data_IF_354187288298
#
_entry.id   IF_354187288298
#
_cell.length_a   1.000
_cell.length_b   1.000
_cell.length_c   1.000
_cell.angle_alpha   90.00
_cell.angle_beta   90.00
_cell.angle_gamma   90.00
#
_symmetry.space_group_name_H-M   'P 1'
#
loop_
_entity.id
_entity.type
_entity.pdbx_description
1 polymer ?
#
# COMPACT_ATOMS: atom_id res chain seq x y z
N UNK A 1 -21.56 16.69 -5.06
CA UNK A 1 -22.10 15.51 -5.26
C UNK A 1 -21.77 14.53 -4.64
N UNK A 2 -22.67 13.95 -3.96
CA UNK A 2 -21.95 12.90 -2.91
C UNK A 2 -22.51 11.50 -3.17
N UNK A 3 -21.37 10.92 -3.22
CA UNK A 3 -20.70 9.05 -3.88
C UNK A 3 -21.14 8.45 -2.38
N UNK A 4 -21.91 7.78 -3.03
CA UNK A 4 -21.74 6.14 -1.96
C UNK A 4 -21.12 4.77 -2.23
N UNK A 5 -20.46 3.95 -1.16
CA UNK A 5 -19.30 3.56 -1.59
C UNK A 5 -19.73 2.03 -0.73
N UNK A 6 -19.70 0.81 -1.17
CA UNK A 6 -19.49 -0.55 -0.13
C UNK A 6 -18.09 -0.37 -0.01
N UNK A 7 -17.36 -0.34 1.10
CA UNK A 7 -16.34 -0.42 1.86
C UNK A 7 -16.37 -1.77 2.73
N UNK A 8 -15.22 -2.52 2.18
CA UNK A 8 -15.15 -3.97 3.33
C UNK A 8 -13.97 -3.41 4.03
N UNK A 9 -13.78 -2.99 5.45
CA UNK A 9 -12.88 -3.17 6.18
C UNK A 9 -12.15 -4.32 6.66
N UNK A 10 -10.95 -4.01 6.59
CA UNK A 10 -9.88 -4.67 7.02
C UNK A 10 -10.15 -5.54 8.49
N UNK A 11 -11.20 -6.43 8.80
CA UNK A 11 -11.62 -7.24 9.98
C UNK A 11 -12.15 -8.49 9.67
N UNK A 12 -12.56 -9.19 10.48
CA UNK A 12 -13.93 -10.19 10.35
C UNK A 12 -15.45 -9.90 10.16
N UNK A 13 -15.56 -8.50 9.50
CA UNK A 13 -16.59 -8.68 8.65
C UNK A 13 -16.86 -9.09 7.13
N UNK A 14 -18.02 -10.14 7.40
CA UNK A 14 -18.23 -10.79 5.86
C UNK A 14 -19.41 -9.71 5.10
N UNK A 15 -19.95 -8.59 5.73
CA UNK A 15 -20.46 -7.20 4.55
C UNK A 15 -19.70 -6.37 4.16
N UNK A 16 -19.81 -6.15 3.10
CA UNK A 16 -19.22 -4.47 3.06
C UNK A 16 -20.60 -3.25 3.91
N UNK A 17 -19.78 -2.30 4.26
CA UNK A 17 -20.38 -1.50 4.74
C UNK A 17 -20.50 -0.32 3.71
N UNK A 18 -21.90 0.63 3.76
CA UNK A 18 -22.30 1.91 2.97
C UNK A 18 -21.18 2.85 3.66
N UNK A 19 -20.61 3.83 3.10
CA UNK A 19 -20.22 5.54 3.45
C UNK A 19 -20.28 5.89 1.98
N UNK A 20 -19.92 7.42 2.58
CA UNK A 20 -20.03 8.67 1.98
C UNK A 20 -18.97 9.04 1.75
N UNK A 21 -18.96 9.86 0.22
CA UNK A 21 -18.17 11.16 0.32
C UNK A 21 -18.37 12.03 -0.57
N UNK A 22 -17.86 13.18 0.16
CA UNK A 22 -18.14 14.01 -1.41
C UNK A 22 -17.12 14.91 -2.71
N UNK A 23 -16.25 13.33 -2.51
CA UNK A 23 -15.53 13.73 -4.42
C UNK A 23 -15.56 11.81 -4.80
N UNK A 24 -15.31 12.06 -5.80
CA UNK A 24 -15.10 10.29 -6.01
C UNK A 24 -14.07 9.82 -6.17
N UNK A 25 -14.18 8.91 -5.94
CA UNK A 25 -12.83 7.68 -5.29
C UNK A 25 -13.22 6.53 -6.45
N UNK A 26 -11.75 6.12 -6.68
CA UNK A 26 -11.74 4.80 -7.35
C UNK A 26 -11.91 3.50 -7.10
N UNK A 27 -12.55 2.53 -7.48
CA UNK A 27 -13.06 1.00 -6.86
C UNK A 27 -11.48 0.59 -6.44
N UNK A 28 -10.95 0.01 -5.83
CA UNK A 28 -10.23 -0.81 -4.99
C UNK A 28 -9.12 0.76 -4.16
N UNK A 29 -9.45 1.66 -4.40
CA UNK A 29 -8.94 2.70 -3.06
C UNK A 29 -8.79 1.96 -1.52
N UNK A 30 -7.74 2.34 -0.92
CA UNK A 30 -7.76 2.08 0.40
C UNK A 30 -8.18 3.16 1.08
N UNK A 31 -8.91 3.34 2.07
CA UNK A 31 -9.79 4.56 2.74
C UNK A 31 -9.71 4.40 4.37
N UNK A 32 -9.50 5.45 5.08
CA UNK A 32 -10.03 5.36 6.24
C UNK A 32 -11.74 5.51 6.56
N UNK A 33 -12.09 4.74 7.50
CA UNK A 33 -13.51 4.92 7.90
C UNK A 33 -13.91 4.89 9.48
N UNK A 34 -14.77 5.40 9.97
CA UNK A 34 -15.20 5.63 11.34
C UNK A 34 -15.95 3.88 11.07
N UNK A 35 -15.43 3.10 12.35
CA UNK A 35 -15.92 1.94 12.42
C UNK A 35 -16.38 1.84 14.26
N UNK A 36 -17.83 1.77 14.88
CA UNK A 36 -18.31 1.77 16.12
C UNK A 36 -17.16 3.18 16.30
N UNK A 37 -16.41 3.12 17.62
CA UNK A 37 -16.09 3.98 18.52
C UNK A 37 -14.58 4.33 17.88
N UNK A 38 -14.18 3.56 17.01
CA UNK A 38 -12.30 3.73 16.26
C UNK A 38 -12.70 4.10 14.95
N UNK A 39 -11.33 4.11 14.60
CA UNK A 39 -11.00 4.27 13.01
C UNK A 39 -10.43 3.11 12.52
N UNK A 40 -10.96 2.92 10.86
CA UNK A 40 -10.16 1.48 10.40
C UNK A 40 -10.02 1.89 9.45
N UNK A 41 -9.12 0.64 8.63
CA UNK A 41 -9.00 0.91 7.19
C UNK A 41 -9.49 0.00 6.44
N UNK A 42 -10.33 0.12 5.32
CA UNK A 42 -11.30 -0.32 4.66
C UNK A 42 -10.82 -0.52 2.73
N UNK A 43 -11.22 -1.23 2.24
CA UNK A 43 -11.12 -1.10 0.16
C UNK A 43 -12.44 -0.80 0.49
N UNK A 44 -12.83 0.06 -0.86
CA UNK A 44 -13.63 0.19 -2.10
C UNK A 44 -14.06 -0.48 -3.05
N UNK A 45 -14.94 -1.18 -2.57
CA UNK A 45 -15.46 -2.52 -3.52
C UNK A 45 -16.07 -1.99 -4.64
N UNK A 46 -16.93 -1.51 -4.11
CA UNK A 46 -18.39 -0.84 -5.67
C UNK A 46 -18.53 0.41 -5.17
N UNK A 47 -19.58 1.15 -6.28
CA UNK A 47 -20.12 2.36 -5.83
C UNK A 47 -21.56 2.01 -6.08
N UNK A 48 -22.44 2.43 -4.75
CA UNK A 48 -23.80 2.21 -4.94
C UNK A 48 -24.52 3.75 -4.97
N UNK A 49 -25.58 3.21 -6.29
CA UNK A 49 -26.53 4.48 -6.36
C UNK A 49 -27.22 4.90 -5.11
N UNK A 50 -27.94 5.88 -4.79
CA UNK A 50 -28.57 6.37 -4.16
C UNK A 50 -30.15 4.91 -3.64
N UNK A 51 -30.87 4.69 -5.27
CA UNK A 51 -31.91 3.83 -4.97
C UNK A 51 -31.50 2.68 -4.50
N UNK A 52 -30.57 2.07 -4.32
CA UNK A 52 -29.83 0.68 -3.62
C UNK A 52 -30.00 0.72 -2.06
N UNK A 53 -29.74 1.87 -1.54
CA UNK A 53 -29.77 2.20 -0.33
C UNK A 53 -31.21 1.65 0.74
N UNK A 54 -31.03 0.90 1.28
CA UNK A 54 -32.75 0.42 1.86
C UNK A 54 -32.51 1.24 3.58
N UNK A 55 -31.94 2.06 3.78
CA UNK A 55 -31.27 2.52 5.22
C UNK A 55 -31.34 3.87 5.18
N UNK A 56 -31.78 4.78 5.75
CA UNK A 56 -31.56 6.29 6.27
C UNK A 56 -29.87 7.01 5.82
N UNK A 57 -30.09 7.40 4.59
CA UNK A 57 -28.95 8.01 4.14
C UNK A 57 -28.48 8.78 5.41
N UNK A 58 -29.09 9.75 6.02
CA UNK A 58 -28.37 10.60 7.23
C UNK A 58 -27.53 9.93 8.24
N UNK A 59 -27.63 8.78 8.10
CA UNK A 59 -26.96 8.34 9.20
C UNK A 59 -25.77 7.48 8.99
N UNK A 60 -25.46 7.51 7.10
CA UNK A 60 -24.39 6.86 6.60
C UNK A 60 -22.96 7.62 6.53
N UNK A 61 -22.10 7.28 7.16
CA UNK A 61 -20.94 7.90 7.82
C UNK A 61 -19.65 8.28 6.81
N UNK A 62 -19.17 9.49 6.79
CA UNK A 62 -18.51 9.87 6.09
C UNK A 62 -16.84 8.95 6.01
N UNK A 63 -16.28 9.04 4.65
CA UNK A 63 -15.03 8.01 4.57
C UNK A 63 -13.89 9.55 5.21
N UNK A 64 -13.47 8.83 6.10
CA UNK A 64 -11.95 10.46 6.68
C UNK A 64 -11.22 10.77 5.62
N UNK A 65 -10.61 9.53 4.86
CA UNK A 65 -9.47 10.08 4.42
C UNK A 65 -9.33 8.66 3.13
N UNK A 66 -8.80 9.14 2.28
CA UNK A 66 -8.37 8.00 1.04
C UNK A 66 -6.87 8.00 1.45
N UNK A 67 -6.40 7.08 1.41
CA UNK A 67 -4.84 6.44 1.29
C UNK A 67 -4.51 6.58 -0.45
N UNK A 68 -3.11 6.86 -1.01
CA UNK A 68 -2.51 7.26 -2.16
C UNK A 68 -2.49 6.02 -2.80
N UNK A 69 -2.79 4.69 -2.18
CA UNK A 69 -2.28 3.45 -2.57
C UNK A 69 -4.13 3.09 -2.80
N UNK A 70 -3.97 2.05 -3.88
CA UNK A 70 -4.91 0.95 -4.64
C UNK A 70 -4.80 0.40 -5.41
N UNK A 71 -6.21 -1.28 -4.94
CA UNK A 71 -6.24 -2.20 -5.67
C UNK A 71 -6.38 -2.08 -6.88
N UNK A 72 -5.43 -2.73 -7.78
CA UNK A 72 -6.19 -2.71 -9.16
C UNK A 72 -7.08 -3.61 -9.08
N UNK A 73 -8.11 -4.06 -10.53
CA UNK A 73 -9.20 -4.62 -10.77
C UNK A 73 -9.06 -6.10 -11.10
N UNK A 74 -7.57 -6.51 -11.13
CA UNK A 74 -7.20 -7.91 -11.42
C UNK A 74 -6.99 -8.12 -10.13
N UNK A 75 -6.09 -8.26 -9.55
CA UNK A 75 -6.12 -8.21 -8.08
C UNK A 75 -7.53 -8.02 -7.00
N UNK A 76 -8.15 -7.37 -7.36
CA UNK A 76 -9.42 -7.14 -6.32
C UNK A 76 -10.71 -8.67 -6.48
N UNK A 77 -10.24 -8.62 -8.21
CA UNK A 77 -11.18 -10.04 -8.32
C UNK A 77 -10.28 -11.37 -8.22
N UNK A 78 -8.94 -11.47 -8.04
CA UNK A 78 -8.08 -12.50 -7.32
C UNK A 78 -8.59 -12.82 -6.07
N UNK A 79 -8.66 -11.66 -5.55
CA UNK A 79 -8.65 -11.58 -4.03
C UNK A 79 -10.52 -11.93 -3.53
N UNK A 80 -11.26 -11.66 -4.52
CA UNK A 80 -12.75 -12.13 -4.31
C UNK A 80 -12.47 -13.56 -4.49
N UNK A 81 -11.57 -13.94 -5.64
CA UNK A 81 -11.65 -15.43 -5.96
C UNK A 81 -11.21 -16.41 -4.89
N UNK A 82 -10.31 -15.96 -3.93
CA UNK A 82 -9.58 -16.54 -2.70
C UNK A 82 -10.55 -16.18 -1.61
N UNK A 83 -11.00 -15.39 -1.20
CA UNK A 83 -12.42 -15.12 -0.13
C UNK A 83 -13.32 -16.56 -0.21
N UNK A 84 -13.92 -16.42 -1.43
CA UNK A 84 -15.01 -17.27 -2.00
C UNK A 84 -14.57 -18.82 -2.27
N UNK A 85 -13.10 -18.96 -2.55
CA UNK A 85 -12.10 -20.88 -2.94
C UNK A 85 -12.16 -20.91 -1.73
N UNK A 86 -11.36 -20.21 -0.59
CA UNK A 86 -11.16 -20.61 0.98
C UNK A 86 -12.06 -20.38 1.87
N UNK A 87 -13.19 -19.91 1.77
CA UNK A 87 -14.55 -19.67 2.92
C UNK A 87 -13.79 -18.34 3.84
N UNK A 88 -12.97 -17.68 2.91
CA UNK A 88 -12.27 -16.90 4.01
C UNK A 88 -13.19 -15.24 4.17
N UNK A 89 -13.40 -14.48 5.15
CA UNK A 89 -13.64 -13.36 5.02
C UNK A 89 -12.71 -12.15 4.57
N UNK A 90 -13.53 -11.72 3.43
CA UNK A 90 -13.00 -10.55 2.26
C UNK A 90 -12.03 -9.37 3.00
N UNK A 91 -12.41 -8.83 3.73
CA UNK A 91 -12.12 -8.46 4.62
C UNK A 91 -10.40 -8.93 5.53
N UNK A 92 -10.50 -9.76 5.70
CA UNK A 92 -8.92 -10.66 6.05
C UNK A 92 -8.14 -11.03 5.21
N UNK A 93 -8.88 -11.47 3.65
CA UNK A 93 -7.41 -11.68 2.97
C UNK A 93 -7.27 -10.24 2.15
N UNK A 94 -8.26 -9.06 2.03
CA UNK A 94 -7.20 -7.57 2.12
C UNK A 94 -6.11 -7.47 3.53
N UNK A 95 -6.84 -7.74 4.53
CA UNK A 95 -5.75 -7.57 5.65
C UNK A 95 -4.24 -8.24 5.45
N UNK A 96 -4.58 -9.32 4.73
CA UNK A 96 -3.37 -10.27 4.81
C UNK A 96 -2.78 -9.35 3.51
N UNK A 97 -3.29 -8.95 2.38
CA UNK A 97 -2.51 -8.74 1.11
C UNK A 97 -2.10 -7.42 1.53
N UNK A 98 -2.80 -6.76 2.52
CA UNK A 98 -2.32 -4.65 2.26
C UNK A 98 -1.80 -4.41 3.96
N UNK A 99 -1.37 -5.46 4.76
CA UNK A 99 -0.71 -5.17 6.41
C UNK A 99 -0.32 -4.12 6.44
N UNK A 100 0.98 -4.15 5.67
CA UNK A 100 2.20 -3.04 5.47
C UNK A 100 1.60 -1.60 4.92
N UNK A 101 0.61 -1.93 3.88
CA UNK A 101 0.39 -0.31 3.49
C UNK A 101 0.37 0.62 4.37
N UNK A 102 -0.59 0.65 5.10
CA UNK A 102 -1.17 1.73 6.20
C UNK A 102 -0.22 1.85 6.89
N UNK A 103 0.84 0.94 7.55
CA UNK A 103 2.16 1.32 7.95
C UNK A 103 3.26 1.48 7.30
N UNK A 104 3.71 0.87 6.10
CA UNK A 104 4.51 2.04 5.28
C UNK A 104 4.20 2.91 4.96
N UNK A 105 3.54 3.63 6.23
CA UNK A 105 2.93 5.55 5.82
C UNK A 105 4.77 5.69 4.93
N UNK A 106 4.62 6.67 4.02
CA UNK A 106 5.46 7.38 3.78
C UNK A 106 6.36 8.06 5.12
N UNK A 107 7.72 7.28 4.80
CA UNK A 107 8.52 7.69 6.44
C UNK A 107 8.27 8.90 6.12
N UNK A 108 7.84 9.99 7.12
CA UNK A 108 8.20 10.93 6.73
C UNK A 108 9.67 11.46 7.42
N UNK A 109 10.47 11.95 5.95
CA UNK A 109 12.03 12.20 6.79
C UNK A 109 11.94 13.92 6.92
N UNK A 110 12.80 14.11 7.86
CA UNK A 110 12.82 15.20 8.57
C UNK A 110 14.49 15.76 7.70
N UNK A 111 14.00 16.95 6.73
CA UNK A 111 15.51 17.14 6.91
C UNK A 111 16.16 18.55 7.29
N UNK A 112 17.21 18.54 8.13
CA UNK A 112 17.74 19.94 8.27
C UNK A 112 19.28 20.42 8.50
N UNK A 113 19.76 21.19 7.75
CA UNK A 113 20.96 21.68 7.18
C UNK A 113 21.65 20.55 6.60
N UNK A 114 20.82 20.37 5.67
CA UNK A 114 21.55 19.38 4.13
C UNK A 114 21.17 17.71 4.49
N UNK A 115 21.00 17.63 6.15
CA UNK A 115 21.16 16.31 5.96
C UNK A 115 19.30 15.85 6.44
N UNK A 116 19.17 14.31 5.80
CA UNK A 116 18.03 13.95 6.41
C UNK A 116 17.76 12.57 7.06
N UNK A 117 16.84 12.67 8.14
CA UNK A 117 16.77 11.84 9.36
C UNK A 117 15.23 11.10 9.73
N UNK A 118 15.52 9.93 9.40
CA UNK A 118 14.63 9.07 9.52
C UNK A 118 13.39 9.01 10.98
N UNK A 119 13.92 9.42 12.12
CA UNK A 119 12.98 9.96 12.92
C UNK A 119 13.83 11.09 13.42
N UNK A 120 12.79 12.23 14.69
CA UNK A 120 12.77 13.27 15.60
C UNK A 120 14.52 12.60 16.31
N UNK A 121 14.18 11.67 16.75
CA UNK A 121 15.19 11.20 17.77
C UNK A 121 16.67 11.33 17.18
N UNK A 122 16.56 10.75 15.84
CA UNK A 122 18.01 10.49 15.17
C UNK A 122 18.30 12.04 14.96
N UNK A 123 17.48 13.02 14.88
CA UNK A 123 17.90 14.58 14.05
C UNK A 123 18.62 15.28 15.67
N UNK A 124 17.15 14.84 16.43
CA UNK A 124 17.61 16.24 18.01
C UNK A 124 19.23 15.39 18.81
N UNK A 125 19.13 14.01 18.59
CA UNK A 125 20.51 13.83 19.05
C UNK A 125 21.74 14.05 18.37
N UNK A 126 21.19 14.35 16.82
CA UNK A 126 22.90 14.42 15.98
C UNK A 126 22.87 15.96 15.97
N UNK A 127 22.15 16.86 16.54
CA UNK A 127 22.16 18.09 16.79
C UNK A 127 22.37 18.73 17.93
N UNK A 128 21.97 17.76 19.11
CA UNK A 128 22.14 17.84 20.54
C UNK A 128 20.86 18.73 20.90
N UNK A 129 19.85 19.03 20.24
CA UNK A 129 18.37 19.49 20.29
C UNK A 129 18.00 19.38 21.32
N UNK A 130 17.40 20.43 22.23
CA UNK A 130 16.23 20.43 23.12
C UNK A 130 14.96 19.93 22.71
N UNK A 131 13.62 19.86 23.20
CA UNK A 131 12.53 19.56 22.77
C UNK A 131 11.67 20.85 22.33
N UNK A 132 12.43 22.16 23.07
CA UNK A 132 11.94 23.79 22.42
C UNK A 132 12.69 23.77 21.46
N UNK A 133 13.14 23.46 21.06
CA UNK A 133 14.23 24.55 20.09
C UNK A 133 13.88 23.34 19.03
N UNK A 134 13.44 22.19 19.11
CA UNK A 134 13.16 21.19 18.25
C UNK A 134 12.00 21.86 17.37
N UNK A 135 10.51 22.00 18.32
CA UNK A 135 9.37 23.16 17.99
C UNK A 135 9.83 24.10 16.94
N UNK A 136 10.74 25.08 17.63
CA UNK A 136 11.00 26.15 16.77
C UNK A 136 11.18 26.25 15.79
N UNK A 137 12.11 25.33 15.49
CA UNK A 137 13.00 25.18 14.24
C UNK A 137 11.85 24.36 12.99
N UNK A 138 10.56 23.44 13.78
CA UNK A 138 9.81 23.26 12.79
C UNK A 138 8.85 23.81 12.99
N UNK A 139 8.74 24.95 13.55
CA UNK A 139 7.99 26.37 13.29
C UNK A 139 8.07 26.73 12.15
N UNK A 140 9.27 27.34 12.32
CA UNK A 140 10.05 28.10 11.21
C UNK A 140 10.63 27.94 9.97
N UNK A 141 9.63 26.16 9.63
CA UNK A 141 10.47 25.77 8.44
C UNK A 141 11.98 25.04 8.22
N UNK A 142 12.41 26.09 9.14
CA UNK A 142 13.95 24.35 9.22
C UNK A 142 14.58 23.39 9.17
N UNK A 143 13.29 23.08 9.29
CA UNK A 143 13.15 21.34 9.60
C UNK A 143 12.42 21.09 8.58
N UNK A 144 12.20 20.56 7.34
CA UNK A 144 11.28 20.51 6.76
C UNK A 144 10.99 18.65 6.79
N UNK A 145 9.84 18.53 6.78
CA UNK A 145 9.42 17.19 6.66
C UNK A 145 9.19 16.73 4.76
N UNK A 146 9.92 15.65 4.52
CA UNK A 146 9.55 15.32 3.46
C UNK A 146 8.96 13.69 3.77
N UNK A 147 7.93 13.40 2.71
CA UNK A 147 7.17 12.02 2.81
C UNK A 147 7.79 11.74 1.58
N UNK A 148 8.59 10.54 1.60
CA UNK A 148 8.98 9.96 0.22
C UNK A 148 8.68 8.39 0.44
N UNK A 149 7.86 7.99 -0.81
CA UNK A 149 7.46 6.41 -1.06
C UNK A 149 8.78 5.72 -0.93
N UNK A 150 8.86 5.15 0.27
CA UNK A 150 10.16 3.90 0.81
C UNK A 150 9.99 3.37 -0.41
N UNK A 151 9.47 2.45 -1.09
CA UNK A 151 9.72 1.32 -2.14
C UNK A 151 10.52 1.53 -3.23
N UNK A 152 10.50 2.38 -3.63
CA UNK A 152 11.53 2.84 -4.73
C UNK A 152 12.92 3.15 -4.65
N UNK A 153 13.43 3.44 -3.12
CA UNK A 153 15.18 4.10 -2.96
C UNK A 153 16.19 3.47 -2.54
N UNK A 154 15.57 1.97 -1.86
CA UNK A 154 16.40 1.23 -1.57
C UNK A 154 17.66 0.35 -2.27
N UNK A 155 17.13 -0.24 -3.15
CA UNK A 155 18.01 -0.96 -4.25
C UNK A 155 18.86 -0.11 -5.03
N UNK A 156 19.80 0.38 -3.81
CA UNK A 156 21.18 1.15 -4.01
C UNK A 156 22.16 0.37 -5.01
N UNK A 157 22.11 -1.15 -4.79
CA UNK A 157 23.26 -2.40 -5.34
C UNK A 157 22.41 -2.90 -6.41
N UNK A 158 23.08 -1.87 -7.66
CA UNK A 158 23.32 -2.60 -8.72
C UNK A 158 22.93 -4.49 -8.75
N UNK A 159 21.88 -4.98 -9.08
CA UNK A 159 21.77 -6.57 -8.90
C UNK A 159 22.60 -6.93 -10.72
N UNK A 160 23.46 -7.79 -9.96
CA UNK A 160 25.03 -8.36 -11.34
C UNK A 160 24.00 -10.12 -11.57
N UNK A 161 23.29 -10.52 -12.26
CA UNK A 161 22.83 -11.72 -12.73
C UNK A 161 24.49 -12.43 -13.11
N UNK A 162 25.20 -13.75 -12.59
CA UNK A 162 25.67 -14.15 -13.28
C UNK A 162 25.28 -15.13 -14.33
N UNK A 163 26.06 -15.32 -15.49
CA UNK A 163 25.53 -16.17 -16.69
C UNK A 163 24.46 -16.79 -17.12
N UNK A 164 24.61 -17.66 -15.84
CA UNK A 164 23.66 -18.78 -15.55
C UNK A 164 21.88 -17.87 -15.26
N UNK A 165 21.93 -17.33 -14.45
CA UNK A 165 20.81 -16.26 -14.02
C UNK A 165 20.27 -15.31 -15.06
N UNK A 166 21.20 -14.91 -15.80
CA UNK A 166 20.96 -13.95 -16.91
C UNK A 166 20.19 -14.78 -17.76
N UNK A 167 20.07 -15.62 -18.42
CA UNK A 167 19.76 -16.88 -19.13
C UNK A 167 18.23 -17.23 -18.80
N UNK A 168 18.22 -17.54 -17.66
CA UNK A 168 16.68 -17.60 -17.37
C UNK A 168 16.17 -16.70 -17.01
N UNK A 169 16.85 -15.08 -16.35
CA UNK A 169 16.06 -14.44 -16.52
C UNK A 169 15.54 -13.64 -17.91
N UNK A 170 16.23 -14.03 -19.41
CA UNK A 170 15.92 -13.64 -20.47
C UNK A 170 15.13 -14.38 -21.21
N UNK A 171 14.83 -15.85 -20.47
CA UNK A 171 14.08 -16.85 -21.30
C UNK A 171 12.64 -16.67 -20.00
N UNK A 172 12.78 -16.06 -18.93
CA UNK A 172 11.70 -15.80 -17.93
C UNK A 172 10.78 -14.36 -18.89
N UNK A 173 11.75 -13.30 -19.03
CA UNK A 173 11.43 -12.25 -19.52
C UNK A 173 10.63 -12.18 -21.03
N UNK A 174 11.43 -13.07 -21.81
CA UNK A 174 10.60 -13.03 -23.21
C UNK A 174 9.58 -13.51 -23.37
N UNK A 175 8.65 -14.29 -22.20
CA UNK A 175 7.91 -14.81 -22.48
C UNK A 175 6.42 -13.68 -21.60
N UNK A 176 6.63 -12.46 -21.05
CA UNK A 176 6.20 -11.76 -20.69
C UNK A 176 4.78 -10.98 -21.73
N UNK A 177 5.18 -11.43 -22.60
CA UNK A 177 4.38 -10.53 -23.74
C UNK A 177 3.46 -11.57 -23.81
N UNK A 178 3.34 -12.91 -23.61
CA UNK A 178 2.59 -13.76 -24.40
C UNK A 178 1.42 -14.77 -23.52
N UNK A 179 1.16 -13.57 -22.14
CA UNK A 179 -0.37 -13.68 -21.21
C UNK A 179 0.59 -14.75 -20.08
N UNK A 180 -0.28 -15.26 -19.68
CA UNK A 180 0.07 -16.04 -18.31
C UNK A 180 0.86 -17.35 -18.40
N UNK A 181 2.06 -17.34 -18.17
CA UNK A 181 3.07 -18.16 -18.22
C UNK A 181 3.44 -19.24 -16.92
N UNK A 182 3.34 -19.82 -15.82
CA UNK A 182 4.61 -20.45 -15.14
C UNK A 182 5.43 -21.11 -15.51
N UNK A 183 6.85 -20.58 -14.84
CA UNK A 183 8.26 -20.64 -14.97
C UNK A 183 8.39 -21.24 -13.77
N UNK A 184 9.00 -23.07 -13.43
CA UNK A 184 10.06 -23.23 -12.67
C UNK A 184 11.01 -23.10 -12.49
N UNK A 185 11.97 -22.61 -11.90
CA UNK A 185 13.33 -21.87 -11.38
C UNK A 185 13.87 -22.70 -10.29
N UNK A 186 14.30 -24.08 -10.88
CA UNK A 186 14.84 -24.87 -10.12
C UNK A 186 16.66 -24.65 -9.59
N UNK A 187 16.93 -24.92 -8.17
CA UNK A 187 18.31 -24.66 -7.98
C UNK A 187 18.34 -24.97 -6.53
N UNK A 188 19.85 -25.11 -6.03
CA UNK A 188 20.06 -25.64 -4.42
C UNK A 188 20.22 -24.06 -3.63
N UNK A 189 20.02 -23.96 -2.22
CA UNK A 189 20.16 -23.22 -1.45
C UNK A 189 21.55 -22.20 -1.94
N UNK A 190 21.05 -21.00 -1.32
CA UNK A 190 22.30 -20.03 -1.89
C UNK A 190 22.73 -20.35 -3.21
N UNK A 191 22.01 -20.75 -4.62
CA UNK A 191 21.94 -20.95 -5.68
C UNK A 191 21.65 -18.85 -6.76
N UNK A 192 21.22 -18.25 -5.70
CA UNK A 192 20.82 -16.96 -6.09
C UNK A 192 19.70 -16.87 -6.58
N UNK A 193 18.74 -17.47 -6.40
CA UNK A 193 17.77 -17.68 -6.75
C UNK A 193 16.98 -16.11 -6.12
N UNK A 194 17.14 -15.49 -5.48
CA UNK A 194 16.64 -14.32 -4.73
C UNK A 194 17.42 -12.94 -6.04
N UNK A 195 18.58 -12.84 -5.90
CA UNK A 195 19.04 -12.34 -6.71
C UNK A 195 18.10 -11.83 -8.20
N UNK A 196 17.70 -13.04 -8.54
CA UNK A 196 17.06 -13.33 -9.98
C UNK A 196 15.59 -12.37 -9.81
N UNK A 197 15.12 -13.25 -8.91
CA UNK A 197 13.47 -12.51 -8.01
C UNK A 197 13.79 -11.05 -7.89
N UNK A 198 14.42 -10.55 -7.25
CA UNK A 198 14.69 -9.35 -7.14
C UNK A 198 14.50 -8.49 -8.64
N UNK A 199 15.89 -8.97 -9.64
CA UNK A 199 15.69 -8.36 -11.21
C UNK A 199 14.32 -8.53 -11.62
N UNK A 200 13.63 -9.61 -12.14
CA UNK A 200 12.42 -9.87 -11.96
C UNK A 200 11.60 -8.64 -11.67
N UNK A 201 11.48 -8.20 -10.19
CA UNK A 201 10.69 -7.45 -10.05
C UNK A 201 11.18 -6.10 -10.37
N UNK A 202 12.59 -5.94 -10.40
CA UNK A 202 12.85 -4.71 -10.60
C UNK A 202 12.20 -4.31 -12.12
N UNK A 203 12.31 -4.81 -13.33
CA UNK A 203 11.84 -4.65 -14.06
C UNK A 203 10.64 -5.11 -14.68
N UNK A 204 9.97 -5.29 -13.84
CA UNK A 204 8.18 -5.33 -13.95
C UNK A 204 8.32 -3.96 -13.51
N UNK A 205 8.83 -3.34 -12.51
CA UNK A 205 8.25 -1.97 -11.97
C UNK A 205 8.37 -0.92 -12.38
N UNK A 206 9.44 -0.78 -13.36
CA UNK A 206 9.77 0.06 -14.79
C UNK A 206 8.75 0.22 -15.40
#
# INVERSE_FOLDING_TARGET
>A
MTYYYEVIPLSQINEGLTYQSDEQINLGSIVQIPLRKKTATGVILSENKVEDITFDIKKILKIEKTYAYSINQENLNFYQYLSSHYFIDLGMVFKMAIQQYPNTQLKSFLSYKGKTFSSQKDLTNTFELKPKQFKELLYSKEISSTSKNFLFHQMQKEIKLNQEQQKIFDDVWHHKKNGFKTHLIDGVTGSGKTELYLKLIEETLV
#
